data_IF_266298896196
#
_entry.id   IF_266298896196
#
_cell.length_a   1.000
_cell.length_b   1.000
_cell.length_c   1.000
_cell.angle_alpha   90.00
_cell.angle_beta   90.00
_cell.angle_gamma   90.00
#
_symmetry.space_group_name_H-M   'P 1'
#
loop_
_entity.id
_entity.type
_entity.pdbx_description
1 polymer ?
#
# COMPACT_ATOMS: atom_id res chain seq x y z
N UNK A 1 -0.93 3.81 -4.56
CA UNK A 1 -1.70 3.36 -6.03
C UNK A 1 -1.06 2.49 -6.64
N UNK A 2 -0.68 1.39 -5.82
CA UNK A 2 0.24 0.30 -6.94
C UNK A 2 -0.96 -0.97 -7.12
N UNK A 3 -0.75 -2.06 -7.35
CA UNK A 3 -1.21 -3.13 -7.36
C UNK A 3 -3.15 -3.27 -7.22
N UNK A 4 -3.66 -1.87 -7.77
CA UNK A 4 -4.86 -1.93 -8.19
C UNK A 4 -5.20 -1.38 -9.59
N UNK A 5 -6.11 -1.92 -10.28
CA UNK A 5 -6.82 -1.68 -11.57
C UNK A 5 -7.06 -0.50 -11.62
N UNK A 6 -6.47 -0.09 -12.47
CA UNK A 6 -6.85 1.53 -13.19
C UNK A 6 -5.86 2.67 -12.14
N UNK A 7 -5.06 2.00 -11.24
CA UNK A 7 -4.26 2.83 -10.54
C UNK A 7 -2.48 2.75 -10.21
N UNK A 8 -2.03 3.42 -11.41
CA UNK A 8 -0.49 3.59 -11.18
C UNK A 8 0.33 4.98 -10.63
N UNK A 9 1.11 4.62 -11.14
CA UNK A 9 2.15 6.24 -10.53
C UNK A 9 1.62 7.64 -11.77
N UNK A 10 1.36 7.26 -12.71
CA UNK A 10 0.97 9.03 -12.88
C UNK A 10 -0.55 9.29 -12.20
N UNK A 11 -0.97 8.53 -11.50
CA UNK A 11 -2.18 8.90 -10.93
C UNK A 11 -1.44 9.73 -9.33
N UNK A 12 -0.59 8.93 -8.96
CA UNK A 12 0.17 8.85 -7.80
C UNK A 12 1.12 10.11 -7.72
N UNK A 13 1.64 10.10 -8.51
CA UNK A 13 2.36 11.64 -8.90
C UNK A 13 1.08 13.03 -9.35
N UNK A 14 0.01 12.83 -9.43
CA UNK A 14 -0.72 13.74 -10.03
C UNK A 14 -1.44 14.02 -8.57
N UNK A 15 -1.69 13.25 -7.74
CA UNK A 15 -2.20 13.34 -6.42
C UNK A 15 -1.56 14.03 -5.49
N UNK A 16 -0.32 13.71 -5.75
CA UNK A 16 1.16 14.55 -4.92
C UNK A 16 1.03 16.01 -5.35
N UNK A 17 0.88 16.51 -6.66
CA UNK A 17 1.52 17.67 -7.14
C UNK A 17 0.08 18.19 -6.82
N UNK A 18 -1.10 17.78 -6.59
CA UNK A 18 -2.33 18.68 -6.60
C UNK A 18 -2.36 18.92 -4.75
N UNK A 19 -2.10 17.71 -4.23
CA UNK A 19 -2.37 18.03 -2.71
C UNK A 19 -1.13 19.30 -2.64
N UNK A 20 0.59 19.20 -2.99
CA UNK A 20 1.10 19.92 -2.54
C UNK A 20 0.93 21.44 -3.20
N UNK A 21 0.50 21.91 -4.27
CA UNK A 21 0.04 22.63 -4.73
C UNK A 21 -1.27 23.52 -3.68
N UNK A 22 -2.38 22.51 -3.68
CA UNK A 22 -3.33 22.94 -2.45
C UNK A 22 -2.78 23.87 -0.71
N UNK A 23 -1.40 23.18 -0.52
CA UNK A 23 -0.90 23.88 0.69
C UNK A 23 -0.11 25.18 0.07
N UNK A 24 0.45 25.24 -0.54
CA UNK A 24 1.40 26.26 -1.01
C UNK A 24 0.06 27.37 -1.10
N UNK A 25 -1.08 27.07 -2.15
CA UNK A 25 -1.59 27.58 -2.18
C UNK A 25 -2.65 28.99 -1.58
N UNK A 26 -2.14 28.57 0.21
CA UNK A 26 -3.23 28.70 1.22
C UNK A 26 -1.73 29.23 2.62
N UNK A 27 -0.48 29.13 1.60
CA UNK A 27 0.82 29.46 2.61
C UNK A 27 1.04 28.49 3.90
N UNK A 28 0.96 26.94 3.78
CA UNK A 28 1.00 26.15 4.28
C UNK A 28 2.78 25.34 3.85
N UNK A 29 3.39 25.70 5.17
CA UNK A 29 4.44 24.51 4.36
C UNK A 29 4.00 22.89 5.19
N UNK A 30 5.20 22.16 3.43
CA UNK A 30 4.65 21.06 2.85
C UNK A 30 5.93 20.33 3.33
N UNK A 31 5.98 19.44 4.27
CA UNK A 31 6.72 17.98 4.50
C UNK A 31 6.95 17.14 3.31
N UNK A 32 7.82 16.51 3.07
CA UNK A 32 7.70 14.97 2.58
C UNK A 32 8.72 14.39 3.11
N UNK A 33 7.95 12.80 3.39
CA UNK A 33 9.27 11.85 3.63
C UNK A 33 9.03 10.73 3.13
N UNK A 34 9.80 10.46 2.19
CA UNK A 34 9.86 9.17 1.71
C UNK A 34 10.37 7.89 2.43
N UNK A 35 9.71 7.11 2.47
CA UNK A 35 9.59 5.85 3.45
C UNK A 35 10.02 4.16 1.93
N UNK A 36 10.96 3.31 1.88
CA UNK A 36 10.98 2.57 1.30
C UNK A 36 11.27 1.30 2.00
N UNK A 37 10.81 -0.06 1.77
CA UNK A 37 10.69 -1.12 2.72
C UNK A 37 11.86 -2.14 1.76
N UNK A 38 12.77 -2.07 2.28
CA UNK A 38 13.98 -3.09 2.05
C UNK A 38 13.23 -4.04 2.00
N UNK A 39 13.46 -4.93 0.66
CA UNK A 39 12.89 -6.56 0.73
C UNK A 39 11.40 -6.44 1.65
N UNK A 40 10.30 -5.98 1.01
CA UNK A 40 9.09 -5.63 1.63
C UNK A 40 8.38 -7.16 1.79
N UNK A 41 8.33 -8.08 0.78
CA UNK A 41 7.73 -8.98 0.77
C UNK A 41 8.73 -10.34 1.56
N UNK A 42 9.76 -10.15 1.64
CA UNK A 42 10.47 -11.40 2.56
C UNK A 42 10.41 -10.81 4.02
N UNK A 43 10.48 -9.52 4.19
CA UNK A 43 10.49 -9.41 5.74
C UNK A 43 8.17 -9.28 6.10
N UNK A 44 7.81 -9.69 5.49
CA UNK A 44 6.73 -9.85 5.88
C UNK A 44 6.11 -11.06 7.20
N UNK A 45 5.33 -10.53 8.02
CA UNK A 45 5.07 -11.90 8.89
C UNK A 45 3.99 -12.44 8.27
N UNK A 46 3.80 -13.61 8.02
CA UNK A 46 3.34 -14.58 7.74
C UNK A 46 1.57 -14.60 8.38
N UNK A 47 1.92 -14.77 9.53
CA UNK A 47 0.82 -15.22 10.57
C UNK A 47 -0.07 -13.50 10.93
N UNK A 48 0.23 -12.24 10.36
CA UNK A 48 -0.19 -11.46 10.37
C UNK A 48 -1.41 -10.95 9.02
N UNK A 49 -0.84 -11.61 8.00
CA UNK A 49 -1.35 -12.12 6.71
C UNK A 49 -2.79 -13.06 7.00
N UNK A 50 -1.93 -13.96 7.54
CA UNK A 50 -3.25 -15.40 7.80
C UNK A 50 -4.21 -14.19 8.38
N UNK A 51 -4.05 -13.83 9.48
CA UNK A 51 -4.65 -13.06 10.36
C UNK A 51 -5.99 -12.31 9.39
N UNK A 52 -5.69 -11.24 8.38
CA UNK A 52 -5.80 -10.16 7.89
C UNK A 52 -6.72 -10.88 7.07
N UNK A 53 -6.29 -12.23 6.00
CA UNK A 53 -7.22 -12.65 5.26
C UNK A 53 -8.43 -13.26 5.99
N UNK A 54 -8.25 -13.69 7.24
CA UNK A 54 -9.14 -14.72 8.24
C UNK A 54 -10.29 -13.25 8.15
N UNK A 55 -9.90 -12.18 8.84
CA UNK A 55 -11.06 -10.77 8.96
C UNK A 55 -11.57 -10.49 7.88
N UNK A 56 -10.70 -11.15 6.51
CA UNK A 56 -12.04 -10.11 5.25
C UNK A 56 -12.73 -11.68 4.98
N UNK A 57 -12.54 -12.55 5.42
CA UNK A 57 -13.91 -14.06 4.66
C UNK A 57 -13.80 -14.54 3.93
N UNK A 58 -12.64 -14.53 3.80
CA UNK A 58 -11.50 -15.21 2.68
C UNK A 58 -11.45 -16.83 2.94
N UNK A 59 -12.14 -17.34 2.65
CA UNK A 59 -12.35 -18.87 2.46
C UNK A 59 -10.54 -19.60 3.25
N UNK A 60 -10.72 -20.93 4.40
CA UNK A 60 -9.79 -21.38 4.79
C UNK A 60 -8.75 -21.92 3.77
N UNK A 61 -9.35 -22.38 2.80
CA UNK A 61 -9.27 -22.90 1.80
C UNK A 61 -7.89 -22.16 0.89
N UNK A 62 -8.29 -21.38 0.45
CA UNK A 62 -8.06 -20.62 -0.52
C UNK A 62 -6.50 -19.31 0.05
N UNK A 63 -6.53 -19.36 1.73
CA UNK A 63 -5.79 -18.69 2.35
C UNK A 63 -4.82 -20.06 2.53
N UNK A 64 -5.11 -21.11 2.78
CA UNK A 64 -4.09 -22.36 2.87
C UNK A 64 -3.30 -22.28 1.43
N UNK A 65 -3.71 -22.13 0.25
CA UNK A 65 -3.41 -22.37 -0.79
C UNK A 65 -2.23 -21.26 -1.04
N UNK A 66 -2.53 -19.82 -0.21
CA UNK A 66 -1.84 -18.07 -0.32
C UNK A 66 -0.41 -18.42 0.65
N UNK A 67 -0.93 -19.03 1.93
CA UNK A 67 0.54 -19.55 2.55
C UNK A 67 1.28 -20.31 2.07
N UNK A 68 1.08 -21.37 1.31
CA UNK A 68 1.90 -22.34 0.93
C UNK A 68 2.81 -21.80 -0.39
N UNK A 69 2.42 -20.61 -0.44
CA UNK A 69 3.36 -19.68 -1.76
C UNK A 69 4.78 -19.27 -1.51
N UNK A 70 4.45 -19.04 -0.18
CA UNK A 70 5.61 -18.91 0.52
C UNK A 70 6.89 -19.50 1.65
#
# INVERSE_FOLDING_TARGET
MGFRKGLGTREALFVLNVLTQKCLDINQEVHACFIDFEKGFDKVCHNQVKEILEGKNIYTRDIQIILNLY
#
